data_IF_772625263592
#
_entry.id   IF_772625263592
#
_cell.length_a   1.000
_cell.length_b   1.000
_cell.length_c   1.000
_cell.angle_alpha   90.00
_cell.angle_beta   90.00
_cell.angle_gamma   90.00
#
_symmetry.space_group_name_H-M   'P 1'
#
loop_
_entity.id
_entity.type
_entity.pdbx_description
1 polymer ?
#
# COMPACT_ATOMS: atom_id res chain seq x y z
N UNK A 1 -15.38 4.33 0.22
CA UNK A 1 -14.85 3.32 1.33
C UNK A 1 -13.45 2.88 0.43
N UNK A 2 -11.99 3.45 1.47
CA UNK A 2 -10.84 2.97 0.64
C UNK A 2 -10.24 4.48 -0.29
N UNK A 3 -11.03 5.34 0.15
CA UNK A 3 -10.42 6.71 -0.32
C UNK A 3 -9.91 7.80 0.12
N UNK A 4 -9.29 7.16 1.10
CA UNK A 4 -7.69 7.66 1.97
C UNK A 4 -6.57 7.16 2.14
N UNK A 5 -6.28 6.37 0.69
CA UNK A 5 -5.03 5.72 0.45
C UNK A 5 -3.54 6.79 -0.11
N UNK A 6 -4.28 7.81 -0.66
CA UNK A 6 -3.15 8.43 -1.24
C UNK A 6 -2.64 9.02 -0.36
N UNK A 7 -2.95 9.47 0.90
CA UNK A 7 -1.92 9.90 2.15
C UNK A 7 -0.75 8.92 2.70
N UNK A 8 -1.24 7.29 2.94
CA UNK A 8 -0.87 6.47 3.11
C UNK A 8 0.50 5.79 2.12
N UNK A 9 0.01 5.85 0.74
CA UNK A 9 0.80 5.68 -0.10
C UNK A 9 2.41 6.65 -0.58
N UNK A 10 2.03 8.08 -0.19
CA UNK A 10 2.68 9.25 -0.02
C UNK A 10 3.80 8.99 0.92
N UNK A 11 3.44 8.75 2.29
CA UNK A 11 3.93 8.36 3.84
C UNK A 11 4.91 7.22 3.09
N UNK A 12 4.37 5.94 2.79
CA UNK A 12 5.00 4.89 1.96
C UNK A 12 6.21 5.14 1.08
N UNK A 13 6.03 5.97 0.40
CA UNK A 13 6.97 5.84 -0.95
C UNK A 13 8.13 7.06 -0.34
N UNK A 14 7.99 8.04 0.69
CA UNK A 14 8.97 8.99 0.78
C UNK A 14 9.57 8.14 1.76
N UNK A 15 9.49 7.22 2.64
CA UNK A 15 9.91 6.33 3.60
C UNK A 15 10.83 5.37 3.26
N UNK A 16 10.40 4.41 1.78
CA UNK A 16 10.87 3.75 1.13
C UNK A 16 12.33 5.08 0.72
N UNK A 17 11.97 6.03 -0.30
CA UNK A 17 13.28 6.95 -0.33
C UNK A 17 14.29 7.38 0.51
N UNK A 18 13.51 7.48 1.67
CA UNK A 18 14.87 8.12 2.63
C UNK A 18 15.47 6.90 2.95
N UNK A 19 15.08 5.53 3.32
CA UNK A 19 15.54 4.35 3.21
C UNK A 19 16.76 4.05 2.09
N UNK A 20 17.04 4.32 1.21
CA UNK A 20 17.52 4.58 -0.22
C UNK A 20 17.41 3.31 -0.77
N UNK A 21 16.10 3.03 -0.84
CA UNK A 21 15.17 2.12 -1.82
C UNK A 21 14.79 3.12 -2.67
N UNK A 22 14.18 2.10 -4.07
CA UNK A 22 12.60 2.74 -4.91
C UNK A 22 11.65 1.62 -5.19
N UNK A 23 10.68 2.06 -5.50
CA UNK A 23 9.83 1.81 -5.69
C UNK A 23 9.68 1.05 -7.70
N UNK A 24 9.44 -0.25 -7.80
CA UNK A 24 9.94 -0.75 -8.87
C UNK A 24 8.48 -1.82 -9.80
N UNK A 25 7.48 -1.37 -10.47
CA UNK A 25 6.98 -2.06 -10.84
C UNK A 25 6.91 -2.66 -12.21
N UNK A 26 7.05 -3.63 -12.44
CA UNK A 26 7.70 -4.08 -13.44
C UNK A 26 7.55 -5.60 -13.92
N UNK A 27 6.75 -6.03 -15.12
CA UNK A 27 6.55 -7.50 -15.37
C UNK A 27 5.22 -7.91 -14.07
N UNK A 28 5.92 -8.96 -13.36
CA UNK A 28 5.15 -9.98 -12.07
C UNK A 28 5.04 -8.95 -10.63
N UNK A 29 6.08 -8.14 -10.97
CA UNK A 29 6.13 -7.08 -9.98
C UNK A 29 5.33 -5.83 -9.71
N UNK A 30 4.16 -6.31 -9.07
CA UNK A 30 3.08 -5.08 -9.49
C UNK A 30 2.84 -4.70 -7.47
N UNK A 31 2.38 -3.86 -7.57
CA UNK A 31 1.47 -3.48 -5.75
C UNK A 31 0.38 -4.10 -5.51
N UNK A 32 0.33 -4.32 -4.68
CA UNK A 32 -0.69 -5.22 -3.95
C UNK A 32 -1.34 -4.99 -3.42
N UNK A 33 -2.80 -4.26 -2.85
CA UNK A 33 -3.75 -4.07 -2.28
C UNK A 33 -4.17 -5.78 -1.20
N UNK A 34 -4.46 -5.54 -0.01
CA UNK A 34 -4.85 -7.03 0.66
C UNK A 34 -5.82 -6.31 1.64
N UNK A 35 -7.02 -6.62 1.23
CA UNK A 35 -8.66 -6.61 2.22
C UNK A 35 -8.52 -7.24 3.19
N UNK A 36 -8.63 -6.79 4.45
CA UNK A 36 -8.04 -7.81 5.37
C UNK A 36 -9.57 -8.26 6.44
N UNK A 37 -10.34 -7.46 6.13
CA UNK A 37 -11.96 -7.74 6.56
C UNK A 37 -13.03 -7.80 5.50
N UNK A 38 -14.42 -8.29 5.74
CA UNK A 38 -15.29 -8.52 4.84
C UNK A 38 -16.12 -7.37 4.79
N UNK A 39 -16.49 -6.56 4.04
CA UNK A 39 -16.92 -4.93 3.74
C UNK A 39 -18.14 -5.14 4.27
N UNK A 40 -18.70 -6.47 3.99
CA UNK A 40 -20.52 -6.46 4.10
C UNK A 40 -20.79 -6.79 5.54
N UNK A 41 -19.14 -7.36 6.26
CA UNK A 41 -19.65 -7.46 7.64
C UNK A 41 -19.40 -6.71 8.83
N UNK A 42 -18.23 -6.16 8.40
CA UNK A 42 -17.41 -4.93 9.17
C UNK A 42 -17.76 -3.65 9.07
N UNK A 43 -17.55 -2.72 10.10
CA UNK A 43 -18.37 -1.24 10.06
C UNK A 43 -17.00 -0.82 8.93
N UNK A 44 -17.41 0.48 8.76
CA UNK A 44 -16.37 0.94 7.78
C UNK A 44 -15.16 1.96 8.52
N UNK A 45 -15.15 2.10 9.95
CA UNK A 45 -14.09 2.49 10.66
C UNK A 45 -13.05 1.41 10.77
N UNK A 46 -13.83 0.09 10.95
CA UNK A 46 -13.00 -1.55 11.61
C UNK A 46 -12.12 -1.58 9.87
N UNK A 47 -12.36 -1.56 8.86
CA UNK A 47 -11.83 -2.04 7.53
C UNK A 47 -10.41 -1.64 7.76
N UNK A 48 -9.55 -2.54 7.12
CA UNK A 48 -8.00 -2.78 7.11
C UNK A 48 -7.80 -2.67 5.98
N UNK A 49 -7.09 -2.39 4.73
CA UNK A 49 -6.25 -2.16 4.09
C UNK A 49 -4.83 -2.71 3.74
N UNK A 50 -3.69 -3.57 3.67
CA UNK A 50 -2.05 -3.61 3.59
C UNK A 50 -2.52 -3.19 1.85
N UNK A 51 -1.62 -1.81 1.60
CA UNK A 51 -1.04 -1.49 0.67
C UNK A 51 0.92 -1.98 0.82
N UNK A 52 0.86 -2.81 -0.68
CA UNK A 52 2.31 -3.29 -0.37
C UNK A 52 3.00 -2.76 -1.90
N UNK A 53 3.91 -2.10 -1.84
CA UNK A 53 4.67 -1.78 -3.17
C UNK A 53 5.82 -2.49 -3.74
N UNK A 54 6.46 -3.29 -4.70
CA UNK A 54 8.24 -3.40 -5.17
C UNK A 54 8.93 -2.91 -4.87
N UNK A 55 9.91 -2.75 -4.11
CA UNK A 55 11.08 -2.42 -4.02
C UNK A 55 12.44 -2.45 -4.65
N UNK A 56 13.16 -2.21 -4.87
CA UNK A 56 14.37 -2.34 -5.54
C UNK A 56 15.94 -1.76 -5.22
N UNK A 57 16.88 -1.46 -5.43
CA UNK A 57 18.15 -1.10 -4.16
C UNK A 57 18.20 -1.27 -2.91
N UNK A 58 19.54 -0.32 -2.56
CA UNK A 58 20.03 -0.07 -1.46
C UNK A 58 21.51 0.70 -1.41
#
# INVERSE_FOLDING_TARGET
PYDNEEPTIAALEEFIETNGYRTEMSGLRQHHEIYLNDPRKTAPEKLRTVIRHPIVGK
#
